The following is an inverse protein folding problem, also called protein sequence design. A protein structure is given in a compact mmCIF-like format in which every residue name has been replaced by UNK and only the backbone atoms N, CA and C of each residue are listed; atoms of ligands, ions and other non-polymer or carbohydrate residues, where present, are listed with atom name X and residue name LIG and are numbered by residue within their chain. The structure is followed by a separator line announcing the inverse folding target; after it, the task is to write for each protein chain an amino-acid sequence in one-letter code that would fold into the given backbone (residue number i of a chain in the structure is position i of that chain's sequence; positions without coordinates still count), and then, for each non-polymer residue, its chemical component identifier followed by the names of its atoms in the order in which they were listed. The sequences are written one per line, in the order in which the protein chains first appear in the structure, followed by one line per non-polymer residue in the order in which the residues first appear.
data_IF_939209244626
#
_entry.id   IF_939209244626
#
_cell.length_a   1.000
_cell.length_b   1.000
_cell.length_c   1.000
_cell.angle_alpha   90.00
_cell.angle_beta   90.00
_cell.angle_gamma   90.00
#
_symmetry.space_group_name_H-M   'P 1'
#
loop_
_entity.id
_entity.type
_entity.pdbx_description
1 polymer ?
#
# COMPACT_ATOMS: atom_id res chain seq x y z
N UNK A 1 15.65 19.80 4.48
CA UNK A 1 14.67 19.80 5.75
C UNK A 1 13.59 19.02 5.67
N UNK A 2 13.25 18.21 6.07
CA UNK A 2 11.80 17.79 5.81
C UNK A 2 11.02 18.36 6.64
N UNK A 3 9.85 18.96 7.13
CA UNK A 3 8.92 19.50 7.66
C UNK A 3 8.20 17.89 8.02
N UNK A 4 8.23 17.67 9.68
CA UNK A 4 7.30 16.94 10.23
C UNK A 4 6.28 17.62 10.71
N UNK A 5 5.03 17.59 10.84
CA UNK A 5 4.25 18.23 11.42
C UNK A 5 3.78 17.74 12.69
N UNK A 6 3.44 18.06 13.51
CA UNK A 6 2.74 17.09 15.02
C UNK A 6 1.66 17.14 14.81
N UNK A 7 0.99 18.67 14.41
CA UNK A 7 -0.14 18.86 14.74
C UNK A 7 -0.85 19.22 13.24
N UNK A 8 -1.00 18.36 12.65
CA UNK A 8 -1.51 18.69 11.26
C UNK A 8 -3.49 18.81 11.21
N UNK A 9 -3.55 19.08 11.84
CA UNK A 9 -5.12 19.99 12.27
C UNK A 9 -5.25 21.48 12.07
N UNK A 10 -3.81 21.84 12.48
CA UNK A 10 -3.85 23.35 12.29
C UNK A 10 -3.80 24.26 10.79
N UNK A 11 -3.35 23.31 10.22
CA UNK A 11 -3.44 23.53 8.58
C UNK A 11 -4.85 23.33 8.16
N UNK A 12 -5.46 24.37 7.22
CA UNK A 12 -6.52 24.94 6.62
C UNK A 12 -6.92 23.43 5.75
N UNK A 13 -5.45 23.22 5.09
CA UNK A 13 -5.79 22.50 3.90
C UNK A 13 -5.83 20.72 4.49
N UNK A 14 -5.33 20.57 5.44
CA UNK A 14 -5.35 19.49 6.20
C UNK A 14 -7.15 19.07 6.93
N UNK A 15 -7.10 20.21 7.41
CA UNK A 15 -8.73 20.10 7.64
C UNK A 15 -9.76 19.94 6.86
N UNK A 16 -9.52 20.56 5.02
CA UNK A 16 -10.59 20.60 4.67
C UNK A 16 -10.51 18.99 3.91
N UNK A 17 -9.47 18.37 3.71
CA UNK A 17 -8.84 16.71 3.20
C UNK A 17 -9.38 15.77 4.30
N UNK A 18 -9.60 16.43 5.43
CA UNK A 18 -10.28 15.65 6.81
C UNK A 18 -8.68 14.47 6.95
N UNK A 19 -7.64 15.13 6.93
CA UNK A 19 -7.02 14.22 7.61
C UNK A 19 -6.98 13.27 8.73
N UNK A 20 -7.51 13.64 10.16
CA UNK A 20 -7.42 13.33 11.25
C UNK A 20 -8.14 12.56 11.00
N UNK A 21 -9.34 12.22 10.49
CA UNK A 21 -10.43 11.37 10.54
C UNK A 21 -9.52 10.39 9.73
N UNK A 22 -8.65 10.52 8.65
CA UNK A 22 -8.20 9.18 7.36
C UNK A 22 -7.13 8.14 8.38
N UNK A 23 -6.22 9.18 9.66
CA UNK A 23 -5.09 8.98 10.55
C UNK A 23 -5.88 8.39 10.93
N UNK A 24 -7.26 8.48 12.11
CA UNK A 24 -8.09 7.14 12.58
C UNK A 24 -8.36 6.09 12.05
N UNK A 25 -8.57 6.40 10.64
CA UNK A 25 -9.08 4.66 10.23
C UNK A 25 -8.36 4.28 9.50
N UNK A 26 -6.74 4.88 9.07
CA UNK A 26 -5.43 3.69 9.08
C UNK A 26 -5.38 2.74 9.89
N UNK A 27 -5.03 1.69 9.41
CA UNK A 27 -5.10 0.27 10.26
C UNK A 27 -6.22 -0.26 10.86
N UNK A 28 -7.49 0.29 10.67
CA UNK A 28 -8.60 -0.44 11.23
C UNK A 28 -9.26 -0.88 10.38
N UNK A 29 -8.96 -0.72 8.98
CA UNK A 29 -9.56 -1.49 7.84
C UNK A 29 -9.01 -1.87 7.17
N UNK A 30 -9.24 -3.14 6.15
CA UNK A 30 -8.32 -3.91 4.85
C UNK A 30 -8.86 -3.44 3.95
N UNK A 31 -8.07 -2.94 2.79
CA UNK A 31 -8.23 -2.83 1.31
C UNK A 31 -8.34 -4.23 0.39
N UNK A 32 -9.83 -4.01 -0.29
CA UNK A 32 -9.68 -4.91 -1.81
C UNK A 32 -9.45 -4.28 -2.72
N UNK A 33 -8.10 -4.93 -3.09
CA UNK A 33 -7.12 -4.33 -4.53
C UNK A 33 -8.13 -5.01 -6.07
N UNK A 34 -8.33 -4.60 -7.12
CA UNK A 34 -8.40 -5.18 -8.10
C UNK A 34 -8.42 -4.57 -9.50
N UNK A 35 -7.75 -5.25 -9.98
CA UNK A 35 -7.71 -4.87 -11.44
C UNK A 35 -6.40 -4.70 -12.05
N UNK A 36 -6.07 -4.15 -13.31
CA UNK A 36 -4.61 -4.93 -14.33
C UNK A 36 -4.15 -3.84 -14.39
N UNK A 37 -2.87 -4.15 -14.31
CA UNK A 37 -1.81 -2.89 -14.97
C UNK A 37 -0.44 -3.16 -15.99
N UNK A 38 -0.25 -2.37 -16.88
CA UNK A 38 0.54 -2.81 -17.98
C UNK A 38 1.98 -2.04 -17.53
N UNK A 39 2.66 -3.14 -17.90
CA UNK A 39 3.92 -2.95 -17.38
C UNK A 39 4.93 -3.21 -18.67
N UNK A 40 6.14 -2.63 -18.55
CA UNK A 40 7.03 -3.41 -19.65
C UNK A 40 7.48 -4.60 -19.23
N UNK A 41 7.93 -5.30 -20.28
CA UNK A 41 8.13 -6.93 -20.19
C UNK A 41 9.75 -6.80 -19.97
N UNK A 42 10.31 -6.35 -18.80
CA UNK A 42 11.61 -6.35 -18.32
C UNK A 42 11.30 -6.78 -16.91
N UNK A 43 12.78 -7.20 -16.33
CA UNK A 43 12.89 -7.57 -14.97
C UNK A 43 12.45 -6.13 -14.19
N UNK A 44 11.75 -6.86 -13.23
CA UNK A 44 11.45 -6.20 -12.23
C UNK A 44 10.47 -6.22 -10.88
N UNK A 45 10.18 -5.15 -9.83
CA UNK A 45 9.03 -5.76 -8.80
C UNK A 45 7.98 -4.95 -8.91
N UNK A 46 7.08 -4.95 -8.38
CA UNK A 46 5.92 -4.15 -7.81
C UNK A 46 5.65 -4.46 -6.21
N UNK A 47 5.06 -3.29 -5.90
CA UNK A 47 4.95 -2.86 -4.47
C UNK A 47 3.66 -2.50 -4.07
N UNK A 48 3.07 -3.21 -2.94
CA UNK A 48 2.06 -2.63 -2.27
C UNK A 48 2.51 -2.12 -1.19
N UNK A 49 2.52 -0.95 -0.35
CA UNK A 49 2.74 -0.08 0.58
C UNK A 49 1.50 1.14 0.92
N UNK A 50 1.27 1.08 2.51
CA UNK A 50 1.05 2.00 2.77
C UNK A 50 1.58 3.29 2.80
N UNK A 51 0.62 4.29 2.18
CA UNK A 51 1.25 5.86 2.06
C UNK A 51 0.93 6.68 0.64
N UNK A 52 1.53 7.57 1.32
CA UNK A 52 1.50 8.70 -0.24
C UNK A 52 2.59 8.14 -1.07
N UNK A 53 2.28 7.46 -2.13
CA UNK A 53 3.08 7.49 -3.33
C UNK A 53 3.74 8.27 -3.96
N UNK A 54 4.80 8.11 -4.69
CA UNK A 54 5.38 9.22 -5.46
C UNK A 54 6.09 8.74 -6.19
N UNK A 55 6.72 9.58 -7.49
CA UNK A 55 7.51 9.05 -8.90
C UNK A 55 8.80 9.68 -8.17
N UNK A 56 10.24 9.14 -8.28
CA UNK A 56 11.12 10.11 -8.02
C UNK A 56 12.43 9.67 -9.18
N UNK A 57 13.15 10.02 -10.15
CA UNK A 57 14.39 9.03 -10.50
C UNK A 57 13.88 7.95 -11.41
N UNK A 58 12.77 7.71 -11.52
CA UNK A 58 12.18 6.08 -12.14
C UNK A 58 11.80 5.44 -11.25
N UNK A 59 12.33 5.69 -9.76
CA UNK A 59 11.80 4.75 -8.72
C UNK A 59 10.49 5.14 -7.87
N UNK A 60 9.52 4.21 -7.72
CA UNK A 60 8.70 4.55 -7.32
C UNK A 60 8.31 3.79 -5.57
N UNK A 61 8.50 5.06 -4.59
CA UNK A 61 8.64 5.69 -3.39
C UNK A 61 7.17 5.84 -2.64
N UNK A 62 7.33 5.21 -1.00
CA UNK A 62 5.97 5.51 -0.24
C UNK A 62 6.36 6.44 0.78
N UNK A 63 5.90 7.51 0.92
CA UNK A 63 6.02 8.39 2.24
C UNK A 63 5.30 7.79 3.54
N UNK A 64 5.70 7.15 4.44
CA UNK A 64 5.41 6.69 5.54
C UNK A 64 5.20 7.50 6.86
N UNK A 65 6.09 9.53 6.24
CA UNK A 65 5.78 10.13 7.10
C UNK A 65 4.41 10.58 7.56
N UNK A 66 3.53 10.66 7.29
CA UNK A 66 2.37 11.49 6.75
C UNK A 66 1.55 10.05 7.78
N UNK A 67 2.05 9.24 7.89
CA UNK A 67 1.48 7.85 8.72
C UNK A 67 1.88 8.11 10.17
N UNK A 68 3.38 8.52 10.74
CA UNK A 68 3.65 8.35 11.89
C UNK A 68 3.99 7.30 12.51
N UNK A 69 4.40 6.66 13.57
CA UNK A 69 4.72 5.85 13.87
C UNK A 69 3.67 4.58 14.29
N UNK A 70 3.10 4.21 13.31
CA UNK A 70 1.69 3.29 13.37
C UNK A 70 2.44 2.24 12.51
N UNK A 71 2.41 1.03 13.52
CA UNK A 71 2.58 -0.65 13.35
C UNK A 71 0.98 -0.68 12.21
N UNK A 72 1.78 -0.96 10.49
CA UNK A 72 0.62 -1.49 9.71
C UNK A 72 1.02 -2.85 9.56
N UNK A 73 -0.27 -3.51 9.47
CA UNK A 73 -0.73 -4.84 9.15
C UNK A 73 -0.58 -5.19 7.62
N UNK A 74 0.36 -5.77 7.01
CA UNK A 74 0.38 -5.86 5.69
C UNK A 74 -0.06 -7.49 5.41
N UNK A 75 -0.53 -7.90 6.58
CA UNK A 75 -1.37 -9.06 6.30
C UNK A 75 -2.37 -9.45 5.30
N UNK A 76 -2.03 -10.59 4.27
CA UNK A 76 -2.95 -10.29 2.79
C UNK A 76 -3.63 -11.47 2.41
N UNK A 77 -4.54 -11.47 1.58
CA UNK A 77 -4.71 -12.44 0.85
C UNK A 77 -5.12 -12.49 -0.74
N UNK A 78 -4.13 -13.18 -1.59
CA UNK A 78 -4.33 -13.26 -3.02
C UNK A 78 -5.15 -13.95 -3.50
N UNK A 79 -6.23 -13.00 -4.13
CA UNK A 79 -7.49 -13.93 -5.00
C UNK A 79 -6.91 -14.57 -6.22
N UNK A 80 -6.54 -13.99 -6.90
CA UNK A 80 -6.16 -13.73 -8.39
C UNK A 80 -4.83 -12.81 -8.49
N UNK A 81 -3.37 -13.49 -9.43
CA UNK A 81 -2.88 -13.08 -9.80
C UNK A 81 -1.86 -13.52 -10.90
N UNK A 82 -2.29 -12.84 -11.70
CA UNK A 82 -2.09 -13.61 -13.63
C UNK A 82 -0.90 -12.21 -14.09
N UNK A 83 -0.15 -12.56 -15.00
CA UNK A 83 0.74 -12.07 -15.88
C UNK A 83 -0.06 -12.26 -17.43
N UNK A 84 -0.68 -11.54 -17.95
CA UNK A 84 -1.47 -11.75 -19.49
C UNK A 84 -2.69 -12.13 -19.76
N UNK A 85 -3.38 -12.57 -20.21
CA UNK A 85 -4.53 -13.22 -20.42
C UNK A 85 -4.53 -14.62 -20.24
N UNK A 86 -5.93 -14.62 -19.67
CA UNK A 86 -5.83 -16.58 -19.07
C UNK A 86 -5.77 -17.33 -20.29
N UNK A 87 -5.36 -18.63 -19.80
CA UNK A 87 -5.92 -19.99 -21.01
C UNK A 87 -6.23 -21.05 -20.50
N UNK A 88 -6.23 -22.32 -21.24
CA UNK A 88 -6.73 -23.37 -20.52
C UNK A 88 -5.55 -23.74 -19.93
N UNK A 89 -5.89 -24.58 -18.87
CA UNK A 89 -4.85 -25.14 -17.85
C UNK A 89 -3.59 -24.02 -16.99
N UNK A 90 -4.00 -23.02 -17.00
CA UNK A 90 -2.98 -21.72 -16.32
C UNK A 90 -3.21 -22.27 -15.07
N UNK A 91 -2.20 -22.29 -14.17
CA UNK A 91 -1.40 -22.15 -12.57
C UNK A 91 -1.25 -21.14 -12.31
N UNK A 92 -1.92 -20.06 -11.35
CA UNK A 92 -1.02 -19.19 -10.71
C UNK A 92 -0.55 -19.68 -9.62
N UNK A 93 0.84 -19.61 -8.97
CA UNK A 93 1.14 -20.41 -7.81
C UNK A 93 0.68 -19.52 -6.94
N UNK A 94 0.60 -17.96 -6.63
CA UNK A 94 0.07 -17.06 -5.80
C UNK A 94 -1.33 -17.23 -5.57
N UNK A 95 -2.48 -17.57 -6.68
CA UNK A 95 -4.00 -17.60 -6.61
C UNK A 95 -4.43 -18.14 -5.15
N UNK A 96 -5.10 -17.54 -4.33
CA UNK A 96 -5.96 -18.15 -3.08
C UNK A 96 -4.80 -18.11 -2.09
N UNK A 97 -3.78 -17.69 -1.91
CA UNK A 97 -2.83 -17.68 -0.85
C UNK A 97 -3.01 -16.72 0.03
N UNK A 98 -2.41 -16.99 1.52
CA UNK A 98 -2.88 -15.99 2.09
C UNK A 98 -1.43 -15.58 3.32
N UNK A 99 -1.37 -14.79 3.55
CA UNK A 99 -0.05 -14.40 4.22
C UNK A 99 -0.49 -13.45 5.58
N UNK A 100 -0.27 -13.69 7.07
CA UNK A 100 -0.41 -13.15 8.00
C UNK A 100 1.00 -12.53 8.56
N UNK A 101 1.26 -11.53 8.93
CA UNK A 101 2.15 -10.64 9.40
C UNK A 101 2.35 -11.07 10.77
N UNK A 102 3.34 -11.73 11.44
CA UNK A 102 3.60 -12.27 13.32
C UNK A 102 4.26 -11.04 13.14
N UNK A 103 3.92 -10.22 14.27
CA UNK A 103 4.03 -8.85 15.18
C UNK A 103 4.95 -9.37 16.18
N UNK A 104 6.55 -9.92 16.29
CA UNK A 104 7.05 -9.86 17.57
C UNK A 104 7.09 -9.02 18.43
N UNK A 105 5.94 -9.22 19.46
CA UNK A 105 5.92 -8.24 20.53
C UNK A 105 7.58 -8.51 20.84
N UNK A 106 8.68 -7.65 20.81
CA UNK A 106 9.30 -6.94 21.78
C UNK A 106 9.60 -6.78 23.07
#
# INVERSE_FOLDING_TARGET
MRWVFVNISAFEQCRKENWNEIKQKIGSEGCRIHGNLTVNRVGGAFHIAPGHSYTENHAHFHSFQSLGPVQFNVSHSIGELRFGDSYPGQVNPLDGTKMAVQTRKY
#
